data_IF_848598623240
#
_entry.id   IF_848598623240
#
_cell.length_a   1.000
_cell.length_b   1.000
_cell.length_c   1.000
_cell.angle_alpha   90.00
_cell.angle_beta   90.00
_cell.angle_gamma   90.00
#
_symmetry.space_group_name_H-M   'P 1'
#
loop_
_entity.id
_entity.type
_entity.pdbx_description
1 polymer ?
#
# COMPACT_ATOMS: atom_id res chain seq x y z
N UNK A 1 -14.20 -24.05 -6.89
CA UNK A 1 -14.03 -22.45 -6.24
C UNK A 1 -14.55 -21.38 -7.18
N UNK A 2 -15.50 -20.78 -6.93
CA UNK A 2 -15.31 -19.50 -8.02
C UNK A 2 -14.67 -18.07 -7.89
N UNK A 3 -13.63 -18.20 -9.14
CA UNK A 3 -12.39 -17.69 -9.41
C UNK A 3 -13.05 -16.05 -10.08
N UNK A 4 -12.39 -15.23 -10.08
CA UNK A 4 -12.99 -14.08 -10.47
C UNK A 4 -11.36 -13.54 -11.34
N UNK A 5 -11.51 -12.26 -12.07
CA UNK A 5 -10.31 -11.65 -12.63
C UNK A 5 -10.91 -9.95 -12.98
N UNK A 6 -8.94 -9.71 -12.67
CA UNK A 6 -9.11 -8.26 -13.27
C UNK A 6 -7.85 -7.81 -13.43
N UNK A 7 -7.53 -6.77 -14.40
CA UNK A 7 -6.45 -6.71 -15.12
C UNK A 7 -5.61 -5.69 -14.86
N UNK A 8 -4.40 -5.90 -14.40
CA UNK A 8 -3.60 -4.22 -13.76
C UNK A 8 -2.50 -4.03 -14.89
N UNK A 9 -2.35 -2.82 -15.32
CA UNK A 9 -1.39 -1.85 -15.99
C UNK A 9 -0.85 -1.53 -14.87
N UNK A 10 1.06 -1.45 -14.65
CA UNK A 10 1.43 -0.68 -13.72
C UNK A 10 2.67 -0.13 -13.76
N UNK A 11 3.18 -0.09 -15.23
CA UNK A 11 4.87 -0.07 -15.55
C UNK A 11 4.66 -1.74 -16.23
N UNK A 12 6.31 -1.61 -16.00
CA UNK A 12 6.85 -3.25 -16.48
C UNK A 12 6.27 -4.26 -15.84
N UNK A 13 5.34 -5.17 -16.64
CA UNK A 13 4.74 -6.47 -15.71
C UNK A 13 5.39 -7.19 -14.74
N UNK A 14 6.92 -7.52 -15.28
CA UNK A 14 7.39 -8.71 -14.43
C UNK A 14 6.90 -8.22 -12.89
N UNK A 15 7.35 -6.87 -12.60
CA UNK A 15 7.21 -6.20 -10.98
C UNK A 15 5.74 -6.78 -10.26
N UNK A 16 4.79 -6.22 -11.56
CA UNK A 16 3.30 -6.55 -10.78
C UNK A 16 2.69 -7.81 -11.00
N UNK A 17 3.28 -8.66 -11.81
CA UNK A 17 3.27 -10.04 -12.12
C UNK A 17 3.88 -10.72 -10.29
N UNK A 18 5.21 -10.12 -10.02
CA UNK A 18 5.64 -10.76 -8.90
C UNK A 18 5.00 -10.50 -7.51
N UNK A 19 4.08 -9.19 -7.52
CA UNK A 19 3.53 -8.61 -6.31
C UNK A 19 2.54 -9.32 -6.10
N UNK A 20 1.06 -9.09 -7.03
CA UNK A 20 0.16 -10.01 -7.10
C UNK A 20 0.06 -11.37 -6.73
N UNK A 21 1.15 -11.91 -7.46
CA UNK A 21 1.32 -13.79 -6.97
C UNK A 21 1.86 -13.35 -6.04
N UNK A 22 2.17 -12.99 -4.71
CA UNK A 22 2.53 -12.90 -3.88
C UNK A 22 1.28 -12.22 -2.77
N UNK A 23 -0.17 -12.05 -2.89
CA UNK A 23 -0.68 -11.62 -2.50
C UNK A 23 -1.94 -13.20 -2.07
N UNK A 24 -2.32 -13.46 -1.03
CA UNK A 24 -3.04 -14.54 -0.44
C UNK A 24 -4.32 -14.11 -1.52
N UNK A 25 -4.41 -15.18 -1.53
CA UNK A 25 -6.00 -15.16 -2.14
C UNK A 25 -5.87 -15.10 -3.66
N UNK A 26 -4.81 -14.54 -4.41
CA UNK A 26 -4.64 -14.84 -5.66
C UNK A 26 -3.69 -16.45 -6.36
N UNK A 27 -4.74 -16.53 -7.10
CA UNK A 27 -4.78 -18.08 -7.72
C UNK A 27 -3.50 -17.76 -8.96
N UNK A 28 -3.40 -17.03 -9.83
CA UNK A 28 -2.89 -17.20 -10.88
C UNK A 28 -2.78 -15.33 -11.40
N UNK A 29 -1.34 -15.69 -12.14
CA UNK A 29 -0.82 -14.03 -12.77
C UNK A 29 -0.54 -14.68 -14.04
N UNK A 30 -0.89 -13.74 -14.77
CA UNK A 30 -0.39 -13.73 -16.53
C UNK A 30 -0.50 -12.57 -16.67
N UNK A 31 0.98 -11.98 -17.18
CA UNK A 31 1.63 -11.12 -17.81
C UNK A 31 1.05 -11.17 -19.47
N UNK A 32 0.86 -9.56 -19.76
CA UNK A 32 0.22 -9.65 -21.39
C UNK A 32 0.13 -8.69 -21.64
N UNK A 33 -0.56 -8.06 -23.17
CA UNK A 33 -0.51 -6.53 -23.67
C UNK A 33 -2.12 -6.42 -23.52
N UNK A 34 -2.76 -5.60 -23.14
CA UNK A 34 -4.22 -5.12 -22.88
C UNK A 34 -4.43 -3.44 -23.43
N UNK A 35 -5.51 -3.47 -23.99
CA UNK A 35 -6.05 -2.59 -24.59
C UNK A 35 -5.58 -1.59 -25.66
N UNK A 36 -4.68 -2.74 -26.41
CA UNK A 36 -4.00 -2.00 -27.70
C UNK A 36 -5.24 -1.78 -28.89
N UNK A 37 -5.02 -1.50 -29.96
CA UNK A 37 -5.39 -1.47 -31.22
C UNK A 37 -5.47 -2.35 -32.03
N UNK A 38 -5.15 -3.74 -32.16
CA UNK A 38 -5.04 -4.60 -33.00
C UNK A 38 -5.57 -5.54 -32.40
N UNK A 39 -6.31 -6.30 -33.05
CA UNK A 39 -7.42 -7.40 -33.51
C UNK A 39 -6.66 -8.64 -33.28
N UNK A 40 -5.11 -8.80 -33.21
CA UNK A 40 -4.45 -9.94 -32.75
C UNK A 40 -3.33 -9.75 -31.72
N UNK A 41 -2.45 -10.77 -31.56
CA UNK A 41 -1.60 -11.13 -30.74
C UNK A 41 -0.52 -10.48 -31.40
N UNK A 42 0.24 -9.27 -30.84
CA UNK A 42 1.26 -8.35 -30.84
C UNK A 42 2.61 -9.20 -30.62
N UNK A 43 4.00 -9.22 -31.31
CA UNK A 43 4.93 -9.03 -30.46
C UNK A 43 5.59 -8.02 -29.24
N UNK A 44 6.47 -9.03 -28.47
CA UNK A 44 7.27 -7.97 -27.78
C UNK A 44 8.01 -6.24 -28.54
N UNK A 45 8.13 -6.72 -29.51
CA UNK A 45 9.17 -6.19 -30.65
C UNK A 45 8.07 -4.56 -30.96
N UNK A 46 6.79 -5.25 -31.45
CA UNK A 46 5.55 -4.15 -31.52
C UNK A 46 4.99 -3.68 -30.48
N UNK A 47 5.58 -4.26 -29.55
CA UNK A 47 4.53 -3.17 -28.25
C UNK A 47 5.26 -2.06 -28.01
N UNK A 48 6.80 -2.38 -28.09
CA UNK A 48 8.09 -2.05 -27.66
C UNK A 48 8.33 -0.86 -28.47
N UNK A 49 7.50 -0.62 -29.45
CA UNK A 49 7.55 0.55 -30.10
C UNK A 49 6.73 2.11 -29.86
N UNK A 50 5.76 1.27 -28.99
CA UNK A 50 4.61 2.39 -28.82
C UNK A 50 3.29 2.31 -29.75
N UNK A 51 3.84 2.00 -30.89
CA UNK A 51 2.82 2.35 -31.92
C UNK A 51 1.94 1.27 -32.06
N UNK A 52 1.64 0.02 -31.37
CA UNK A 52 0.13 -0.79 -31.46
C UNK A 52 -0.94 -0.51 -30.10
N UNK A 53 -0.36 0.77 -29.02
CA UNK A 53 -1.57 1.01 -28.29
C UNK A 53 -1.71 0.16 -26.88
N UNK A 54 -0.98 -1.27 -26.80
CA UNK A 54 -1.21 -1.82 -25.89
C UNK A 54 -0.53 -1.42 -24.52
N UNK A 55 -0.84 -1.95 -23.30
CA UNK A 55 -0.13 -1.26 -22.42
C UNK A 55 0.78 -3.04 -22.06
N UNK A 56 1.49 -2.72 -20.65
CA UNK A 56 2.27 -4.09 -20.16
C UNK A 56 0.86 -4.30 -19.09
N UNK A 57 1.07 -5.46 -18.90
CA UNK A 57 -0.87 -5.45 -18.04
C UNK A 57 -0.28 -7.00 -17.49
N UNK A 58 -1.22 -7.27 -15.97
CA UNK A 58 -1.40 -8.51 -15.71
C UNK A 58 -2.59 -8.81 -15.45
N UNK A 59 -2.67 -10.12 -15.48
CA UNK A 59 -4.17 -10.97 -15.88
C UNK A 59 -4.49 -11.22 -14.04
N UNK A 60 -4.88 -10.97 -13.30
CA UNK A 60 -4.75 -11.30 -11.47
C UNK A 60 -6.09 -12.20 -11.67
N UNK A 61 -5.80 -13.70 -11.99
CA UNK A 61 -7.05 -14.38 -11.26
C UNK A 61 -7.23 -14.57 -9.50
N UNK A 62 -7.89 -14.51 -9.27
CA UNK A 62 -8.49 -14.50 -7.16
C UNK A 62 -9.62 -15.42 -7.20
N UNK A 63 -9.13 -15.74 -5.72
CA UNK A 63 -10.76 -16.25 -5.27
C UNK A 63 -11.24 -15.60 -4.29
N UNK A 64 -12.55 -15.06 -4.49
CA UNK A 64 -12.83 -13.79 -4.14
C UNK A 64 -13.67 -13.62 -2.66
N UNK A 65 -13.35 -15.13 -1.89
CA UNK A 65 -13.57 -15.52 -0.60
C UNK A 65 -12.39 -15.79 0.28
N UNK A 66 -10.89 -14.80 -0.33
CA UNK A 66 -9.85 -15.04 0.34
C UNK A 66 -9.53 -13.78 0.11
N UNK A 67 -9.48 -12.92 -1.02
CA UNK A 67 -9.10 -11.24 -1.48
C UNK A 67 -10.06 -10.75 -1.95
N UNK A 68 -10.41 -9.32 -1.78
CA UNK A 68 -11.79 -9.28 -2.39
C UNK A 68 -11.27 -8.12 -3.77
N UNK A 69 -11.65 -7.48 -4.87
CA UNK A 69 -11.53 -7.01 -5.55
C UNK A 69 -11.13 -5.54 -4.79
N UNK A 70 -11.78 -5.13 -3.81
CA UNK A 70 -11.47 -4.04 -3.42
C UNK A 70 -10.46 -3.62 -2.77
N UNK A 71 -9.72 -5.05 -1.87
CA UNK A 71 -8.23 -5.06 -1.36
C UNK A 71 -7.42 -5.05 -2.47
N UNK A 72 -7.77 -5.72 -3.83
CA UNK A 72 -6.33 -5.75 -4.86
C UNK A 72 -5.93 -4.73 -5.21
N UNK A 73 -7.00 -3.71 -5.38
CA UNK A 73 -7.45 -2.11 -6.11
C UNK A 73 -6.25 -0.92 -4.93
N UNK A 74 -6.76 -1.43 -3.88
CA UNK A 74 -5.87 -1.03 -2.58
C UNK A 74 -4.66 -1.22 -2.56
N UNK A 75 -4.20 -2.44 -3.08
CA UNK A 75 -3.05 -3.08 -3.23
C UNK A 75 -1.88 -2.52 -4.50
N UNK A 76 -3.26 -2.27 -5.61
CA UNK A 76 -2.40 -1.59 -7.20
C UNK A 76 -2.27 -0.22 -6.61
N UNK A 77 -2.62 0.24 -5.91
CA UNK A 77 -2.52 1.15 -5.46
C UNK A 77 -1.08 1.94 -4.71
N UNK A 78 -0.97 0.84 -3.96
CA UNK A 78 0.25 0.60 -3.26
C UNK A 78 1.59 0.71 -3.76
N UNK A 79 1.52 0.20 -4.57
CA UNK A 79 2.68 -0.23 -6.15
C UNK A 79 2.72 0.50 -7.19
N UNK A 80 2.18 1.25 -7.79
CA UNK A 80 2.18 2.55 -8.71
C UNK A 80 2.19 4.12 -8.24
N UNK A 81 2.64 4.74 -8.88
CA UNK A 81 2.78 6.28 -8.95
C UNK A 81 1.65 6.24 -9.49
N UNK A 82 0.23 6.77 -9.03
CA UNK A 82 -0.94 7.16 -9.46
C UNK A 82 -1.39 8.51 -10.20
N UNK A 83 -0.39 9.51 -10.52
CA UNK A 83 -0.35 10.35 -10.47
C UNK A 83 0.52 10.91 -12.08
N UNK A 84 1.43 9.86 -11.95
CA UNK A 84 2.39 9.52 -13.15
C UNK A 84 1.98 9.29 -14.69
N UNK A 85 2.10 9.84 -15.47
CA UNK A 85 1.41 9.40 -16.24
C UNK A 85 2.70 8.96 -18.17
N UNK A 86 2.26 7.69 -18.07
CA UNK A 86 2.76 7.25 -19.25
C UNK A 86 4.02 6.40 -18.65
N UNK A 87 4.42 6.16 -17.24
CA UNK A 87 5.58 6.08 -16.57
C UNK A 87 5.32 5.53 -14.90
N UNK A 88 6.49 4.54 -15.18
CA UNK A 88 6.30 3.88 -13.24
C UNK A 88 7.82 3.66 -13.32
N UNK A 89 8.69 4.46 -12.23
CA UNK A 89 9.81 4.62 -12.18
C UNK A 89 11.18 4.92 -12.96
N UNK A 90 11.75 3.98 -13.21
CA UNK A 90 12.83 4.17 -14.73
C UNK A 90 11.98 4.33 -16.06
N UNK A 91 11.15 3.30 -15.97
CA UNK A 91 10.14 2.99 -16.84
C UNK A 91 9.21 4.08 -18.09
N UNK A 92 9.19 4.35 -19.38
CA UNK A 92 8.90 5.52 -19.73
C UNK A 92 8.54 4.63 -21.11
N UNK A 93 7.12 5.03 -21.66
CA UNK A 93 6.19 4.81 -23.03
C UNK A 93 5.00 5.04 -22.48
N UNK A 94 4.09 4.54 -23.66
CA UNK A 94 2.99 4.71 -23.44
C UNK A 94 2.14 2.91 -22.84
N UNK A 95 3.42 2.02 -23.84
CA UNK A 95 3.00 0.94 -22.89
C UNK A 95 3.41 0.29 -21.24
N UNK A 96 3.82 1.67 -20.93
CA UNK A 96 4.20 1.42 -19.34
C UNK A 96 3.05 2.27 -18.51
N UNK A 97 1.89 3.01 -18.90
CA UNK A 97 0.83 3.72 -18.27
C UNK A 97 -0.10 2.36 -17.25
N UNK A 98 -0.54 3.43 -16.74
CA UNK A 98 -1.49 3.19 -15.32
C UNK A 98 -2.71 2.45 -15.84
N UNK A 99 -3.37 1.23 -15.23
CA UNK A 99 -4.57 1.15 -15.47
C UNK A 99 -5.20 0.30 -14.97
N UNK A 100 -6.39 0.18 -14.72
CA UNK A 100 -7.13 -1.21 -13.68
C UNK A 100 -8.41 -1.51 -15.63
N UNK A 101 -8.22 -2.18 -15.84
CA UNK A 101 -9.14 -2.76 -16.67
C UNK A 101 -10.07 -4.36 -16.30
N UNK A 102 -11.71 -4.07 -16.41
CA UNK A 102 -12.46 -4.97 -16.26
C UNK A 102 -13.22 -5.42 -17.15
N UNK A 103 -13.47 -6.68 -17.09
CA UNK A 103 -14.42 -7.61 -17.80
C UNK A 103 -15.75 -7.81 -17.55
N UNK A 104 -16.15 -7.25 -16.42
CA UNK A 104 -17.30 -7.35 -16.03
C UNK A 104 -17.95 -5.97 -15.79
N UNK A 105 -19.05 -5.22 -16.31
CA UNK A 105 -19.75 -4.18 -15.82
C UNK A 105 -20.26 -4.16 -14.45
N UNK A 106 -20.48 -4.82 -13.78
CA UNK A 106 -20.77 -5.18 -12.79
C UNK A 106 -19.42 -4.25 -11.39
N UNK A 107 -18.44 -4.90 -12.02
CA UNK A 107 -17.55 -4.62 -11.01
C UNK A 107 -17.14 -2.56 -11.16
N UNK A 108 -17.77 -2.11 -12.31
CA UNK A 108 -17.12 -0.89 -12.49
C UNK A 108 -17.30 0.54 -11.24
N UNK A 109 -18.72 -0.08 -10.62
CA UNK A 109 -18.68 1.24 -9.36
C UNK A 109 -18.36 1.22 -8.55
N UNK A 110 -17.52 -0.37 -7.80
CA UNK A 110 -16.39 -0.07 -6.96
C UNK A 110 -15.60 0.10 -7.21
N UNK A 111 -14.87 -0.39 -8.54
CA UNK A 111 -13.89 0.38 -8.94
C UNK A 111 -14.05 1.90 -9.03
N UNK A 112 -14.77 2.88 -9.32
CA UNK A 112 -14.89 4.01 -9.62
C UNK A 112 -15.13 4.74 -8.01
N UNK A 113 -15.68 3.92 -6.81
CA UNK A 113 -15.47 4.55 -5.90
C UNK A 113 -13.65 4.16 -4.76
N UNK A 114 -13.13 3.16 -5.34
CA UNK A 114 -11.98 3.16 -4.88
C UNK A 114 -11.02 3.87 -5.32
N UNK A 115 -10.90 4.35 -7.19
CA UNK A 115 -10.56 5.77 -7.58
C UNK A 115 -10.80 7.08 -6.81
N UNK A 116 -12.17 7.54 -6.80
CA UNK A 116 -12.36 8.54 -6.15
C UNK A 116 -12.27 8.66 -4.67
N UNK A 117 -11.73 7.26 -3.69
CA UNK A 117 -11.38 7.53 -2.81
C UNK A 117 -9.47 8.26 -2.86
N UNK A 118 -8.87 7.43 -3.40
CA UNK A 118 -7.70 7.43 -3.61
C UNK A 118 -7.50 8.80 -4.11
N UNK A 119 -8.21 9.53 -5.25
CA UNK A 119 -8.51 10.68 -5.68
C UNK A 119 -8.35 11.73 -4.41
N UNK A 120 -9.57 11.58 -3.71
CA UNK A 120 -9.47 12.30 -2.51
C UNK A 120 -8.35 12.43 -1.64
N UNK A 121 -7.63 11.69 -1.31
CA UNK A 121 -6.45 11.33 -0.66
C UNK A 121 -5.12 11.83 -1.06
N UNK A 122 -5.41 11.93 -2.36
CA UNK A 122 -3.81 12.29 -3.11
C UNK A 122 -4.54 14.09 -3.41
N UNK A 123 -5.26 15.01 -3.37
CA UNK A 123 -5.77 15.65 -3.74
C UNK A 123 -5.65 16.41 -4.87
N UNK A 124 -5.81 15.19 -5.93
CA UNK A 124 -5.72 15.62 -7.61
C UNK A 124 -6.20 14.26 -8.17
N UNK A 125 -6.63 14.86 -9.46
CA UNK A 125 -7.25 13.30 -10.55
C UNK A 125 -5.61 12.42 -10.88
N UNK A 126 -6.37 11.32 -10.60
CA UNK A 126 -5.26 10.36 -11.41
C UNK A 126 -4.78 10.21 -12.62
N UNK A 127 -4.15 9.82 -13.00
CA UNK A 127 -3.26 9.58 -14.36
C UNK A 127 -3.43 8.43 -14.87
N UNK A 128 -3.96 7.18 -13.45
CA UNK A 128 -4.43 5.85 -14.18
C UNK A 128 -5.85 5.70 -14.81
N UNK A 129 -5.64 5.06 -15.91
CA UNK A 129 -6.80 4.70 -16.50
C UNK A 129 -8.24 3.75 -15.78
N UNK A 130 -9.28 3.88 -15.67
CA UNK A 130 -10.42 2.78 -15.44
C UNK A 130 -11.18 2.60 -16.91
N UNK A 131 -10.57 1.70 -17.70
CA UNK A 131 -12.13 1.18 -18.46
C UNK A 131 -11.93 -0.23 -18.52
N UNK A 132 -13.01 -0.50 -19.37
CA UNK A 132 -13.41 -2.29 -19.70
C UNK A 132 -12.04 -2.67 -20.59
N UNK A 133 -12.02 -3.71 -20.16
CA UNK A 133 -11.54 -4.68 -21.09
C UNK A 133 -11.82 -4.49 -22.55
N UNK A 134 -10.80 -4.41 -23.56
CA UNK A 134 -11.71 -4.40 -25.02
C UNK A 134 -10.72 -5.69 -25.34
N UNK A 135 -9.10 -5.86 -24.91
CA UNK A 135 -8.51 -7.04 -25.58
C UNK A 135 -7.30 -7.49 -24.68
N UNK A 136 -7.11 -8.42 -24.25
CA UNK A 136 -5.87 -9.47 -23.78
C UNK A 136 -4.96 -10.36 -24.46
N UNK A 137 -3.73 -10.44 -24.92
CA UNK A 137 -3.20 -11.09 -25.09
C UNK A 137 -1.75 -11.49 -24.51
N UNK A 138 -2.15 -12.74 -23.92
CA UNK A 138 -0.67 -13.31 -22.98
C UNK A 138 0.52 -13.23 -24.10
N UNK A 139 1.60 -12.27 -22.89
CA UNK A 139 2.80 -12.44 -23.56
C UNK A 139 3.31 -13.65 -23.26
N UNK A 140 4.88 -13.55 -23.95
CA UNK A 140 5.89 -14.91 -24.23
C UNK A 140 6.22 -15.41 -23.52
N UNK A 141 6.20 -17.00 -23.60
CA UNK A 141 6.70 -17.75 -22.29
C UNK A 141 7.78 -17.38 -21.37
N UNK A 142 9.27 -16.15 -21.92
CA UNK A 142 9.77 -15.94 -21.60
C UNK A 142 9.59 -14.89 -20.46
N UNK A 143 8.81 -14.31 -20.55
CA UNK A 143 7.87 -12.99 -19.74
C UNK A 143 7.25 -13.43 -18.49
N UNK A 144 6.94 -14.57 -18.71
CA UNK A 144 6.07 -15.36 -17.70
C UNK A 144 6.65 -15.85 -16.66
N UNK A 145 6.06 -15.69 -15.25
CA UNK A 145 7.32 -15.66 -14.05
C UNK A 145 8.91 -15.47 -14.22
N UNK A 146 8.91 -14.19 -14.93
CA UNK A 146 10.22 -13.52 -15.01
C UNK A 146 10.95 -13.18 -13.76
N UNK A 147 10.15 -12.83 -12.99
CA UNK A 147 11.42 -12.40 -11.46
C UNK A 147 11.37 -13.64 -10.88
N UNK A 148 10.62 -14.72 -11.05
CA UNK A 148 10.92 -16.23 -10.16
C UNK A 148 11.85 -16.76 -10.97
N UNK A 149 12.31 -16.46 -12.04
CA UNK A 149 13.35 -17.61 -13.11
C UNK A 149 15.02 -16.61 -13.14
N UNK A 150 14.67 -15.62 -12.40
CA UNK A 150 15.40 -14.26 -12.79
C UNK A 150 15.46 -12.93 -11.43
N UNK A 151 15.80 -13.74 -10.11
CA UNK A 151 15.49 -12.81 -8.92
C UNK A 151 16.39 -12.22 -8.68
N UNK A 152 17.23 -12.19 -9.97
CA UNK A 152 18.62 -10.30 -10.04
C UNK A 152 17.82 -9.88 -10.87
N UNK A 153 16.84 -9.46 -11.86
CA UNK A 153 16.30 -9.08 -12.64
C UNK A 153 15.79 -7.59 -12.29
N UNK A 154 15.29 -6.87 -13.36
CA UNK A 154 15.08 -5.71 -13.18
C UNK A 154 13.44 -5.44 -12.82
N UNK A 155 13.21 -4.74 -11.79
CA UNK A 155 11.92 -4.43 -10.98
C UNK A 155 12.11 -3.41 -10.79
N UNK A 156 11.25 -2.51 -11.13
CA UNK A 156 10.59 -1.16 -10.83
C UNK A 156 9.90 -0.78 -9.66
N UNK A 157 9.14 -1.87 -8.82
CA UNK A 157 8.45 -1.78 -7.56
C UNK A 157 9.53 -1.89 -6.62
N UNK A 158 9.97 -1.31 -4.92
CA UNK A 158 11.04 -1.11 -4.69
C UNK A 158 11.01 -2.43 -3.84
N UNK A 159 12.09 -3.26 -3.31
CA UNK A 159 12.33 -4.38 -2.42
C UNK A 159 11.87 -3.98 -0.67
N UNK A 160 11.55 -2.93 -0.07
CA UNK A 160 10.43 -2.66 0.58
C UNK A 160 9.24 -2.99 0.59
N UNK A 161 8.58 -2.84 -0.42
CA UNK A 161 7.25 -3.34 -1.01
C UNK A 161 6.73 -5.00 -0.46
N UNK A 162 7.56 -5.52 -1.10
CA UNK A 162 7.52 -6.94 -1.00
C UNK A 162 7.61 -7.47 0.33
N UNK A 163 8.21 -6.82 1.37
CA UNK A 163 8.45 -7.24 2.49
C UNK A 163 7.28 -6.66 3.59
N UNK A 164 6.93 -5.58 3.25
CA UNK A 164 5.64 -4.89 3.75
C UNK A 164 4.13 -5.60 3.36
N UNK A 165 4.26 -5.83 2.12
CA UNK A 165 2.56 -7.00 1.48
C UNK A 165 3.09 -8.33 2.65
N UNK A 166 4.04 -9.16 2.99
CA UNK A 166 4.31 -10.18 3.37
C UNK A 166 3.61 -9.54 5.16
N UNK A 167 4.70 -8.70 5.62
CA UNK A 167 4.31 -8.32 6.97
C UNK A 167 2.79 -7.53 7.47
N UNK A 168 2.03 -7.22 6.05
CA UNK A 168 0.77 -6.99 6.11
C UNK A 168 -0.44 -8.51 6.08
N UNK A 169 0.39 -9.11 5.74
CA UNK A 169 -0.68 -10.38 5.47
C UNK A 169 -0.22 -11.68 6.70
N UNK A 170 0.90 -11.12 7.10
CA UNK A 170 1.20 -11.76 8.73
C UNK A 170 0.33 -11.36 9.49
N UNK A 171 0.29 -9.75 9.39
CA UNK A 171 -0.31 -9.44 10.46
C UNK A 171 -2.01 -9.41 10.46
N UNK A 172 -2.80 -9.92 9.61
CA UNK A 172 -4.16 -9.84 8.88
C UNK A 172 -4.33 -11.25 9.24
N UNK A 173 -3.25 -12.23 9.15
CA UNK A 173 -3.72 -13.65 9.36
C UNK A 173 -3.22 -13.43 10.98
N UNK A 174 -2.94 -12.98 11.84
CA UNK A 174 -2.73 -12.75 13.15
C UNK A 174 -3.58 -11.85 14.09
N UNK A 175 -4.62 -11.24 13.50
CA UNK A 175 -5.47 -10.53 14.14
C UNK A 175 -6.69 -11.11 13.74
N UNK A 176 -6.86 -12.17 12.62
CA UNK A 176 -7.75 -12.42 12.66
C UNK A 176 -9.52 -11.91 13.22
N UNK A 177 -10.15 -12.41 13.09
CA UNK A 177 -11.67 -12.50 13.88
C UNK A 177 -11.44 -11.39 15.37
N UNK A 178 -10.25 -11.03 15.88
CA UNK A 178 -9.61 -10.51 17.24
C UNK A 178 -10.74 -9.00 16.91
N UNK A 179 -11.53 -8.70 17.96
CA UNK A 179 -11.96 -7.87 18.21
C UNK A 179 -12.19 -6.57 19.33
N UNK A 180 -10.82 -6.90 20.55
CA UNK A 180 -10.20 -6.28 21.20
C UNK A 180 -9.33 -5.52 20.68
N UNK A 181 -9.58 -3.83 20.75
CA UNK A 181 -8.70 -3.18 20.24
C UNK A 181 -7.17 -3.04 20.97
N UNK A 182 -7.06 -3.13 21.77
CA UNK A 182 -5.93 -3.49 22.69
C UNK A 182 -5.38 -4.60 22.57
N UNK A 183 -5.53 -5.60 22.15
CA UNK A 183 -5.22 -6.71 21.60
C UNK A 183 -4.53 -6.80 20.09
N UNK A 184 -5.48 -5.86 19.40
CA UNK A 184 -4.90 -5.66 18.06
C UNK A 184 -3.85 -4.59 18.06
N UNK A 185 -3.95 -4.07 18.51
CA UNK A 185 -2.79 -3.05 19.12
C UNK A 185 -1.49 -3.33 19.77
N UNK A 186 -1.66 -4.44 20.67
CA UNK A 186 -0.22 -5.03 20.93
C UNK A 186 0.66 -5.92 20.22
N UNK A 187 -0.72 -6.50 19.57
CA UNK A 187 -0.21 -7.96 18.77
C UNK A 187 0.33 -7.01 17.32
N UNK A 188 -0.28 -5.80 16.88
CA UNK A 188 0.52 -5.00 15.91
C UNK A 188 2.08 -4.91 16.01
N UNK A 189 2.22 -3.95 17.27
CA UNK A 189 3.37 -3.03 17.87
C UNK A 189 4.37 -4.51 18.10
N UNK A 190 3.90 -5.41 18.72
CA UNK A 190 4.82 -6.53 18.71
C UNK A 190 5.29 -7.14 17.51
N UNK A 191 4.47 -7.68 16.47
CA UNK A 191 4.73 -7.53 15.04
C UNK A 191 6.06 -7.21 14.32
N UNK A 192 5.25 -5.69 14.16
CA UNK A 192 6.31 -4.06 13.84
C UNK A 192 7.74 -4.20 14.16
N UNK A 193 7.86 -4.55 15.89
CA UNK A 193 8.99 -4.26 16.30
C UNK A 193 10.04 -5.31 15.82
N UNK A 194 9.83 -6.91 16.50
CA UNK A 194 10.15 -7.79 15.46
C UNK A 194 10.73 -7.73 14.37
N UNK A 195 10.10 -7.51 13.25
CA UNK A 195 10.05 -7.90 11.85
C UNK A 195 11.41 -6.86 11.61
N UNK A 196 10.92 -5.39 12.15
CA UNK A 196 11.54 -4.10 11.27
C UNK A 196 12.77 -3.95 12.49
N UNK A 197 12.92 -4.00 13.42
CA UNK A 197 13.92 -3.95 14.88
C UNK A 197 13.92 -2.48 14.49
N UNK A 198 12.86 -1.61 14.44
CA UNK A 198 12.74 -0.10 14.86
C UNK A 198 12.67 -0.26 16.27
N UNK A 199 13.23 1.02 16.63
CA UNK A 199 14.14 1.28 18.28
C UNK A 199 12.60 1.51 19.16
N UNK A 200 11.26 1.80 18.51
CA UNK A 200 10.33 2.08 19.45
C UNK A 200 9.20 1.62 18.34
N UNK A 201 7.78 0.74 18.61
CA UNK A 201 6.46 1.03 18.11
C UNK A 201 5.56 0.63 18.91
N UNK A 202 4.72 1.74 18.49
CA UNK A 202 3.68 1.91 19.98
C UNK A 202 2.27 2.90 19.33
N UNK A 203 1.23 2.38 20.07
CA UNK A 203 0.25 3.39 19.78
C UNK A 203 -0.05 4.25 21.09
N UNK A 204 -0.67 5.84 20.82
CA UNK A 204 -1.06 6.23 21.64
C UNK A 204 -2.38 7.03 21.06
N UNK A 205 -3.59 6.38 22.34
CA UNK A 205 -4.98 6.75 22.09
C UNK A 205 -5.55 8.10 22.73
N UNK A 206 -6.47 8.75 21.83
CA UNK A 206 -6.92 9.77 22.03
C UNK A 206 -8.21 9.65 23.12
N UNK A 207 -7.23 10.29 24.74
CA UNK A 207 -8.47 10.05 25.64
C UNK A 207 -8.86 11.48 26.27
N UNK A 208 -9.76 12.21 25.79
CA UNK A 208 -10.33 13.61 26.16
C UNK A 208 -9.49 14.51 25.32
N UNK A 209 -8.71 15.21 25.70
CA UNK A 209 -7.62 16.56 24.97
C UNK A 209 -6.35 15.89 24.99
N UNK A 210 -5.90 14.53 25.26
CA UNK A 210 -4.80 14.04 25.13
C UNK A 210 -4.55 13.09 24.71
N UNK A 211 -3.42 12.78 24.45
CA UNK A 211 -2.82 11.60 23.63
C UNK A 211 -2.31 10.59 24.86
N UNK A 212 -2.78 9.43 25.19
CA UNK A 212 -2.53 8.59 26.37
C UNK A 212 -1.87 7.40 25.99
N UNK A 213 -0.45 7.28 26.18
CA UNK A 213 -0.02 6.04 25.83
C UNK A 213 -0.80 4.53 26.34
N UNK A 214 -0.67 3.65 25.10
CA UNK A 214 -1.41 2.43 24.87
C UNK A 214 -0.28 1.63 24.50
N UNK A 215 -0.32 0.45 23.94
CA UNK A 215 0.22 -0.89 23.65
C UNK A 215 1.23 -0.48 22.77
N UNK A 216 2.83 -0.93 23.55
CA UNK A 216 3.79 -0.36 22.93
C UNK A 216 4.87 -1.56 23.05
N UNK A 217 6.03 -1.76 22.11
CA UNK A 217 7.44 -2.82 21.91
C UNK A 217 8.58 -1.96 21.91
N UNK A 218 9.46 -1.62 23.30
CA UNK A 218 10.63 -0.34 22.96
C UNK A 218 11.00 0.00 24.47
N UNK A 219 11.32 0.66 24.66
CA UNK A 219 11.85 1.33 26.01
C UNK A 219 10.95 2.23 26.55
N UNK A 220 10.52 2.67 28.19
CA UNK A 220 9.54 3.50 28.44
C UNK A 220 9.38 4.69 27.42
N UNK A 221 8.21 5.30 27.43
CA UNK A 221 8.00 6.08 26.61
C UNK A 221 7.05 7.51 27.66
N UNK A 222 6.74 8.51 26.68
CA UNK A 222 5.73 8.92 27.31
C UNK A 222 4.18 9.11 27.98
N UNK A 223 3.85 9.29 28.97
CA UNK A 223 2.42 8.87 29.24
C UNK A 223 1.54 9.59 28.51
N UNK A 224 1.70 11.13 28.69
CA UNK A 224 0.82 11.96 27.40
C UNK A 224 1.72 12.66 26.85
N UNK A 225 0.48 13.30 26.19
CA UNK A 225 0.94 14.08 24.57
C UNK A 225 -0.27 15.20 24.19
N UNK A 226 -0.19 16.18 24.77
CA UNK A 226 -1.31 16.67 24.68
C UNK A 226 -1.54 17.45 22.87
N UNK A 227 -2.36 17.83 23.00
CA UNK A 227 -3.11 18.13 21.09
C UNK A 227 -1.90 18.96 20.27
N UNK A 228 -1.32 18.61 19.10
CA UNK A 228 -0.84 19.57 18.61
C UNK A 228 0.89 19.62 18.57
N UNK A 229 0.92 18.71 20.05
CA UNK A 229 2.60 18.83 20.65
C UNK A 229 3.18 17.93 20.47
N UNK A 230 4.46 17.38 19.89
CA UNK A 230 5.10 16.57 19.64
C UNK A 230 4.99 16.37 18.10
N UNK A 231 5.27 15.15 17.66
CA UNK A 231 5.21 14.57 16.19
C UNK A 231 3.75 14.25 16.48
N UNK A 232 3.52 13.01 17.63
CA UNK A 232 2.27 12.48 17.82
C UNK A 232 1.08 13.15 17.48
N UNK A 233 1.25 14.55 18.34
CA UNK A 233 0.06 15.51 18.38
C UNK A 233 -0.40 16.30 17.86
N UNK A 234 0.89 16.61 16.48
CA UNK A 234 0.40 17.22 15.02
C UNK A 234 0.36 16.38 14.63
N UNK A 235 0.67 14.71 14.69
CA UNK A 235 -0.43 14.17 13.28
C UNK A 235 -1.67 14.03 13.49
N UNK A 236 -2.41 13.68 15.26
CA UNK A 236 -3.26 14.08 15.55
C UNK A 236 -4.25 15.36 15.04
N UNK A 237 -3.41 16.26 15.10
CA UNK A 237 -4.26 17.70 14.85
C UNK A 237 -4.38 17.77 13.22
N UNK A 238 -3.43 17.18 12.75
CA UNK A 238 -3.35 17.38 10.58
C UNK A 238 -4.17 16.42 10.71
N UNK A 239 -4.80 15.56 11.32
CA UNK A 239 -5.12 14.35 10.46
C UNK A 239 -4.09 13.69 9.52
N UNK A 240 -3.35 13.44 9.03
CA UNK A 240 -2.36 13.04 8.48
C UNK A 240 -1.06 12.00 8.71
N UNK A 241 -0.30 11.49 8.17
CA UNK A 241 0.81 10.95 8.54
C UNK A 241 1.68 12.07 8.38
N UNK A 242 2.92 11.90 9.43
CA UNK A 242 3.99 12.86 9.83
C UNK A 242 5.00 12.44 9.57
N UNK A 243 5.97 12.27 8.69
CA UNK A 243 7.33 11.68 8.67
C UNK A 243 8.03 12.71 8.85
N UNK A 244 9.15 12.29 10.03
CA UNK A 244 10.56 13.05 10.47
C UNK A 244 11.40 12.57 10.45
N UNK A 245 12.15 13.02 8.90
CA UNK A 245 13.77 12.33 8.92
C UNK A 245 14.50 12.48 10.20
N UNK A 246 14.94 13.84 10.78
CA UNK A 246 15.55 14.62 11.95
C UNK A 246 14.81 14.51 12.95
N UNK A 247 14.51 14.20 14.05
CA UNK A 247 13.78 14.63 15.01
C UNK A 247 14.19 15.99 15.93
N UNK A 248 15.71 16.14 15.68
CA UNK A 248 16.42 17.32 16.51
C UNK A 248 16.23 18.59 15.73
N UNK A 249 15.42 18.44 14.88
CA UNK A 249 15.01 19.31 13.76
C UNK A 249 13.64 19.44 13.36
N UNK A 250 12.82 19.04 13.88
CA UNK A 250 11.21 19.03 14.22
C UNK A 250 10.75 19.83 15.54
N UNK A 251 10.28 20.94 15.55
CA UNK A 251 10.26 22.34 15.80
C UNK A 251 8.94 21.65 17.05
N UNK A 252 9.38 21.60 18.34
CA UNK A 252 8.40 21.10 19.35
C UNK A 252 8.59 19.71 19.64
N UNK A 253 9.63 19.22 19.39
CA UNK A 253 9.86 17.67 19.39
C UNK A 253 9.85 17.24 20.95
N UNK A 254 9.26 16.38 21.58
CA UNK A 254 9.26 15.58 22.71
C UNK A 254 10.22 14.44 23.04
N UNK A 255 10.87 14.41 23.24
CA UNK A 255 12.42 13.27 23.27
C UNK A 255 11.66 12.55 24.53
N UNK A 256 10.63 11.45 23.87
CA UNK A 256 10.64 10.54 24.35
C UNK A 256 11.76 9.40 25.03
N UNK A 257 12.93 9.36 23.57
CA UNK A 257 13.91 8.50 24.19
C UNK A 257 15.11 9.34 23.05
N UNK A 258 16.26 9.32 23.87
CA UNK A 258 17.22 9.62 23.53
C UNK A 258 18.05 9.36 22.47
N UNK A 259 17.64 7.88 21.84
CA UNK A 259 18.37 7.26 20.83
C UNK A 259 17.44 7.16 19.49
N UNK A 260 16.33 7.86 19.71
CA UNK A 260 14.97 8.31 18.80
C UNK A 260 15.79 9.48 17.74
N UNK A 261 16.42 9.06 16.11
CA UNK A 261 16.46 9.94 15.44
C UNK A 261 15.93 10.47 14.63
N UNK A 262 14.65 9.58 13.81
CA UNK A 262 13.86 9.50 12.91
C UNK A 262 12.41 9.37 13.27
N UNK A 263 11.44 9.69 13.40
CA UNK A 263 10.23 9.39 13.56
C UNK A 263 9.23 9.13 12.26
N UNK A 264 8.22 8.53 12.44
CA UNK A 264 6.92 8.16 11.44
C UNK A 264 5.74 8.45 12.33
N UNK A 265 4.54 8.92 12.36
CA UNK A 265 3.27 9.11 13.01
C UNK A 265 2.31 8.95 12.23
N UNK A 266 1.51 7.76 12.02
CA UNK A 266 -0.17 7.56 11.25
C UNK A 266 -1.01 7.73 12.48
N UNK A 267 -2.04 8.26 12.11
CA UNK A 267 -3.14 8.42 12.60
C UNK A 267 -4.51 7.82 12.43
N UNK A 268 -4.47 6.88 13.60
CA UNK A 268 -5.87 6.07 13.25
C UNK A 268 -7.41 6.66 13.23
N UNK A 269 -8.30 6.72 11.80
CA UNK A 269 -9.12 6.86 12.01
C UNK A 269 -10.73 5.95 12.71
N UNK A 270 -11.53 6.32 13.06
CA UNK A 270 -12.79 5.35 13.37
C UNK A 270 -13.98 6.13 13.70
N UNK A 271 -15.15 5.41 13.81
CA UNK A 271 -16.52 6.01 13.49
C UNK A 271 -16.85 6.90 12.55
N UNK A 272 -18.03 7.54 12.19
CA UNK A 272 -18.89 8.10 11.06
C UNK A 272 -18.28 9.13 10.74
N UNK A 273 -17.81 9.75 11.68
CA UNK A 273 -17.09 11.31 11.55
C UNK A 273 -15.62 11.13 11.16
N UNK A 274 -15.49 10.08 11.14
CA UNK A 274 -13.81 9.38 10.74
C UNK A 274 -13.20 9.94 11.56
N UNK A 275 -13.33 10.52 13.14
CA UNK A 275 -11.90 10.94 14.03
C UNK A 275 -11.12 10.56 14.07
N UNK A 276 -9.91 11.05 14.61
CA UNK A 276 -8.74 10.34 15.01
C UNK A 276 -8.98 9.84 16.39
N UNK A 277 -8.89 8.50 16.75
CA UNK A 277 -9.62 7.95 18.25
C UNK A 277 -7.65 7.45 18.41
N UNK A 278 -6.92 7.29 17.59
CA UNK A 278 -5.37 6.83 18.41
C UNK A 278 -4.17 7.18 16.94
N UNK A 279 -3.02 6.82 17.23
CA UNK A 279 -1.76 7.31 16.22
C UNK A 279 -1.10 5.49 16.60
N UNK A 280 -0.42 5.55 15.40
CA UNK A 280 0.61 4.75 15.39
C UNK A 280 2.11 5.29 15.56
N UNK A 281 2.87 5.70 16.37
CA UNK A 281 3.97 6.35 16.16
C UNK A 281 4.74 5.01 16.46
N UNK A 282 6.05 5.60 15.53
CA UNK A 282 7.10 4.63 15.20
C UNK A 282 8.24 5.15 15.11
N UNK A 283 9.50 4.69 15.79
CA UNK A 283 10.75 5.83 16.14
C UNK A 283 11.87 4.29 15.85
N UNK A 284 13.02 5.61 14.57
CA UNK A 284 13.93 4.53 14.32
C UNK A 284 15.56 4.98 15.40
N UNK A 285 16.37 4.62 15.47
CA UNK A 285 17.90 4.88 15.60
C UNK A 285 18.41 5.67 14.83
N UNK A 286 17.78 5.55 13.18
CA UNK A 286 18.85 6.02 12.42
C UNK A 286 17.65 7.17 11.47
N UNK A 287 18.59 7.93 10.95
CA UNK A 287 18.46 9.59 10.69
C UNK A 287 17.97 8.99 9.15
N UNK A 288 16.31 9.62 8.77
CA UNK A 288 15.77 9.45 7.81
C UNK A 288 15.49 7.71 7.37
N UNK A 289 15.02 7.44 8.48
CA UNK A 289 14.51 5.54 8.22
C UNK A 289 13.35 5.71 7.74
N UNK A 290 12.18 6.88 7.42
CA UNK A 290 11.00 6.33 6.51
C UNK A 290 10.97 7.43 5.68
N UNK A 291 10.27 6.75 4.74
CA UNK A 291 10.21 7.61 3.48
C UNK A 291 8.72 6.93 2.95
N UNK A 292 7.94 7.17 1.57
CA UNK A 292 6.33 7.89 1.44
C UNK A 292 6.15 6.03 1.31
N UNK A 293 6.97 5.65 1.36
CA UNK A 293 6.63 3.68 0.83
C UNK A 293 6.02 3.53 2.44
N UNK A 294 7.00 3.36 3.32
CA UNK A 294 6.73 3.12 4.62
C UNK A 294 5.22 3.92 5.00
N UNK A 295 5.02 5.20 5.05
CA UNK A 295 3.92 5.97 4.81
C UNK A 295 2.29 4.75 4.51
N UNK A 296 2.49 4.39 3.14
CA UNK A 296 1.69 3.76 2.54
C UNK A 296 1.12 2.66 3.27
N UNK A 297 2.41 1.84 3.81
CA UNK A 297 1.87 0.53 4.04
C UNK A 297 1.78 0.82 5.51
N UNK A 298 2.45 1.64 6.24
CA UNK A 298 1.66 1.83 7.72
C UNK A 298 0.33 2.44 7.88
N UNK A 299 -0.33 3.06 6.92
CA UNK A 299 -1.25 3.42 6.80
C UNK A 299 -2.17 2.60 6.35
N UNK A 300 -1.98 1.15 5.86
CA UNK A 300 -2.67 0.36 5.69
C UNK A 300 -2.83 -0.67 6.66
N UNK A 301 -1.64 -0.56 7.71
CA UNK A 301 -1.57 -1.61 8.82
C UNK A 301 -2.22 -0.87 10.00
N UNK A 302 -2.36 0.62 10.19
CA UNK A 302 -3.23 1.22 10.80
C UNK A 302 -4.71 1.13 10.48
N UNK A 303 -5.07 0.69 9.19
CA UNK A 303 -6.07 0.57 8.90
C UNK A 303 -6.80 -0.87 9.29
N UNK A 304 -5.57 -2.23 9.65
CA UNK A 304 -6.02 -3.11 10.38
C UNK A 304 -6.20 -3.35 12.15
N UNK A 305 -5.88 -2.42 12.36
CA UNK A 305 -6.38 -2.21 13.79
C UNK A 305 -7.17 -1.39 13.97
N UNK A 306 -7.97 -0.65 13.23
CA UNK A 306 -9.46 0.10 13.30
C UNK A 306 -10.50 -1.23 13.23
N UNK A 307 -11.12 -1.33 14.01
CA UNK A 307 -12.26 -2.68 14.17
C UNK A 307 -13.21 -1.82 13.25
N UNK A 308 -13.78 -2.52 11.93
CA UNK A 308 -14.79 -2.18 11.87
C UNK A 308 -16.40 -2.00 12.54
N UNK A 309 -16.88 -0.38 12.51
CA UNK A 309 -18.17 -0.01 13.39
C UNK A 309 -19.03 -1.02 12.79
N UNK A 310 -19.29 -1.88 13.37
CA UNK A 310 -20.41 -2.76 13.28
C UNK A 310 -22.10 -2.47 12.76
#
# INVERSE_FOLDING_TARGET
>A
MKEDKIYFAGGCFWGVEHFFKGVDGVVKTVPGYANGLLDRQPSYEEVYTDGTGFAETVEVIYNPSRVTLAELVDLYFAIVDPLSLNRQGGDAGTRYRTGVYYSREEDRPLLAARFAEESARLGTPLAVELLPLRNFYPAEACHQDYLDKNPGGYCHIPLPVFRYLRLFQDLRALLGDEEDLVARMASVAALLQERTKWHWVGFYRVVGKELVLGPFAGPVACLRIGYGKGVCGTAWKERRTVIVPDVDRFPGHIACSRLSRSEIVVPLFGGSDKAVFAVLDIDSADLGAFDAVDAVWLEKIARLVAVPSV
#
